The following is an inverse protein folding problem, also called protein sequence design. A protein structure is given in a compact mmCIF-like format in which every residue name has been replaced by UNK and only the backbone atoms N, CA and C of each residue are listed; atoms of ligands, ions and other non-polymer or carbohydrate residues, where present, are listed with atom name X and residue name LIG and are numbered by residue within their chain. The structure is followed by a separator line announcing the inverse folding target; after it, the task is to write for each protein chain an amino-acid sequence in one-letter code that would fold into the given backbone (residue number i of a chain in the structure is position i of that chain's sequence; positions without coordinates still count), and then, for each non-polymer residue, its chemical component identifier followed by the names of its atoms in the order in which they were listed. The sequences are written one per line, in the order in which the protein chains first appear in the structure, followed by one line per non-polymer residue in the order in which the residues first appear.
data_IF_242496895825
#
_entry.id   IF_242496895825
#
_cell.length_a   1.000
_cell.length_b   1.000
_cell.length_c   1.000
_cell.angle_alpha   90.00
_cell.angle_beta   90.00
_cell.angle_gamma   90.00
#
_symmetry.space_group_name_H-M   'P 1'
#
loop_
_entity.id
_entity.type
_entity.pdbx_description
1 polymer ?
#
# COMPACT_ATOMS: atom_id res chain seq x y z
N UNK A 1 10.29 5.99 -23.55
CA UNK A 1 9.34 6.08 -24.50
C UNK A 1 7.84 6.77 -24.19
N UNK A 2 7.18 6.23 -23.56
CA UNK A 2 5.64 7.31 -22.63
C UNK A 2 5.92 8.04 -22.46
N UNK A 3 6.80 9.05 -22.05
CA UNK A 3 6.67 10.37 -21.58
C UNK A 3 7.20 11.38 -22.98
N UNK A 4 7.80 10.60 -23.66
CA UNK A 4 8.00 11.62 -25.60
C UNK A 4 6.50 11.21 -26.45
N UNK A 5 6.20 10.11 -25.81
CA UNK A 5 4.66 9.84 -26.82
C UNK A 5 3.52 10.63 -26.46
N UNK A 6 3.61 11.10 -25.07
CA UNK A 6 2.41 11.81 -24.25
C UNK A 6 2.65 13.51 -25.44
N UNK A 7 1.21 13.58 -25.84
CA UNK A 7 1.14 14.88 -26.09
C UNK A 7 0.65 15.95 -25.16
N UNK A 8 0.54 15.75 -23.28
CA UNK A 8 0.80 16.35 -22.68
C UNK A 8 1.83 17.59 -22.50
N UNK A 9 2.00 18.74 -22.01
CA UNK A 9 2.70 19.40 -21.43
C UNK A 9 3.89 18.20 -20.15
N UNK A 10 5.22 19.01 -20.57
CA UNK A 10 5.96 17.96 -19.58
C UNK A 10 5.55 18.46 -18.15
N UNK A 11 5.44 19.48 -17.69
CA UNK A 11 4.99 19.90 -16.63
C UNK A 11 4.03 19.45 -15.85
N UNK A 12 2.91 18.50 -16.49
CA UNK A 12 1.91 17.72 -15.98
C UNK A 12 2.38 16.26 -16.05
N UNK A 13 3.73 16.21 -16.12
CA UNK A 13 3.99 14.54 -16.09
C UNK A 13 4.75 14.66 -14.47
N UNK A 14 4.62 13.94 -13.58
CA UNK A 14 5.21 13.44 -12.81
C UNK A 14 5.91 12.18 -12.67
N UNK A 15 6.93 11.87 -12.53
CA UNK A 15 7.60 10.67 -11.74
C UNK A 15 7.87 10.41 -10.37
N UNK A 16 7.98 9.73 -9.71
CA UNK A 16 7.38 9.65 -8.64
C UNK A 16 8.42 8.13 -8.06
N UNK A 17 8.80 8.09 -7.11
CA UNK A 17 9.91 7.30 -6.62
C UNK A 17 9.74 7.29 -5.30
N UNK A 18 10.05 5.81 -4.30
CA UNK A 18 10.36 5.74 -2.98
C UNK A 18 11.70 6.53 -2.19
N UNK A 19 12.97 6.42 -3.09
CA UNK A 19 13.96 7.34 -2.79
C UNK A 19 14.50 7.68 -3.46
N UNK A 20 15.31 9.33 -3.01
CA UNK A 20 16.44 9.97 -3.94
C UNK A 20 17.50 9.10 -4.73
N UNK A 21 17.60 7.55 -4.62
CA UNK A 21 18.71 6.94 -4.96
C UNK A 21 18.43 6.71 -6.40
N UNK A 22 16.78 5.98 -6.42
CA UNK A 22 16.13 5.68 -7.61
C UNK A 22 16.19 6.94 -8.74
N UNK A 23 15.77 8.16 -8.05
CA UNK A 23 15.58 9.51 -8.72
C UNK A 23 16.67 10.04 -9.40
N UNK A 24 18.16 10.01 -8.46
CA UNK A 24 19.39 10.32 -9.47
C UNK A 24 19.68 9.18 -10.48
N UNK A 25 19.40 8.01 -10.26
CA UNK A 25 19.42 7.12 -11.10
C UNK A 25 18.56 7.80 -12.66
N UNK A 26 17.54 7.68 -12.41
CA UNK A 26 16.21 8.18 -13.21
C UNK A 26 17.00 9.42 -14.21
N UNK A 27 17.37 10.40 -13.13
CA UNK A 27 17.82 11.44 -13.81
C UNK A 27 19.01 12.05 -14.85
N UNK A 28 20.39 10.85 -14.34
CA UNK A 28 21.25 10.53 -14.81
C UNK A 28 20.79 9.52 -16.84
N UNK A 29 20.00 8.76 -16.83
CA UNK A 29 19.52 8.24 -17.84
C UNK A 29 18.36 9.37 -18.32
N UNK A 30 17.90 10.00 -18.02
CA UNK A 30 17.19 11.33 -18.87
C UNK A 30 18.02 12.54 -18.87
N UNK A 31 19.09 12.56 -18.34
CA UNK A 31 20.05 13.55 -18.80
C UNK A 31 20.74 13.34 -20.02
N UNK A 32 21.03 11.95 -20.18
CA UNK A 32 21.71 10.91 -21.61
C UNK A 32 20.85 11.27 -22.44
N UNK A 33 19.27 11.18 -22.56
CA UNK A 33 18.33 11.63 -23.56
C UNK A 33 17.79 12.92 -23.64
N UNK A 34 18.78 13.47 -23.36
CA UNK A 34 18.32 15.53 -23.32
C UNK A 34 16.55 15.05 -23.14
N UNK A 35 16.12 14.57 -21.96
CA UNK A 35 15.18 14.95 -21.42
C UNK A 35 14.86 15.99 -20.52
N UNK A 36 14.55 17.14 -20.65
CA UNK A 36 14.32 18.29 -19.26
C UNK A 36 13.38 17.83 -18.36
N UNK A 37 13.92 17.95 -17.41
CA UNK A 37 13.51 17.60 -15.90
C UNK A 37 13.92 18.55 -14.48
N UNK A 38 12.87 18.68 -14.05
CA UNK A 38 13.54 18.85 -12.57
C UNK A 38 13.55 17.81 -11.16
N UNK A 39 14.51 17.84 -10.67
CA UNK A 39 14.77 16.71 -9.38
C UNK A 39 13.91 17.90 -8.37
N UNK A 40 12.79 16.77 -7.58
CA UNK A 40 12.22 17.43 -5.87
C UNK A 40 12.66 16.44 -4.91
N UNK A 41 13.25 17.09 -3.94
CA UNK A 41 13.75 16.40 -2.38
C UNK A 41 13.19 16.80 -1.78
N UNK A 42 12.73 15.94 -0.40
CA UNK A 42 13.05 16.88 0.90
C UNK A 42 13.61 18.03 1.63
N UNK A 43 15.18 17.38 0.72
CA UNK A 43 16.40 17.79 1.68
C UNK A 43 16.85 19.12 0.83
N UNK A 44 16.07 19.43 -0.27
CA UNK A 44 16.17 20.65 -1.80
C UNK A 44 14.50 21.40 -1.01
N UNK A 45 14.39 22.30 -0.15
CA UNK A 45 13.90 23.10 0.04
C UNK A 45 13.87 24.20 -0.83
N UNK A 46 14.39 24.20 -1.99
CA UNK A 46 14.24 25.55 -3.11
C UNK A 46 13.11 24.66 -3.61
N UNK A 47 12.16 25.37 -4.09
CA UNK A 47 10.46 25.52 -4.99
C UNK A 47 11.32 25.64 -6.15
N UNK A 48 12.09 24.76 -6.94
CA UNK A 48 12.53 24.70 -8.31
C UNK A 48 10.88 24.82 -9.12
N UNK A 49 10.14 25.56 -9.23
CA UNK A 49 9.10 25.40 -10.10
C UNK A 49 9.21 24.55 -11.11
N UNK A 50 8.58 23.68 -12.22
CA UNK A 50 8.99 23.09 -13.05
C UNK A 50 8.82 23.86 -13.86
N UNK A 51 9.40 24.41 -15.33
CA UNK A 51 9.31 25.00 -16.40
C UNK A 51 8.43 23.84 -17.42
N UNK A 52 7.38 24.90 -18.06
CA UNK A 52 6.66 24.53 -19.09
C UNK A 52 7.24 23.04 -20.11
N UNK A 53 8.90 23.25 -20.17
CA UNK A 53 9.17 21.91 -20.62
C UNK A 53 9.69 20.71 -19.83
N UNK A 54 9.80 20.75 -18.44
CA UNK A 54 10.15 20.12 -17.43
C UNK A 54 9.25 18.74 -16.44
N UNK A 55 9.55 17.69 -16.85
CA UNK A 55 8.78 16.54 -16.34
C UNK A 55 9.59 16.68 -14.59
N UNK A 56 8.85 16.79 -14.04
CA UNK A 56 8.82 16.56 -11.69
C UNK A 56 9.10 15.51 -11.61
N UNK A 57 10.24 14.90 -11.41
CA UNK A 57 11.07 13.93 -10.71
C UNK A 57 10.78 13.95 -9.42
N UNK A 58 10.09 13.41 -8.55
CA UNK A 58 10.18 13.32 -6.69
C UNK A 58 9.90 12.43 -5.91
N UNK A 59 9.96 12.55 -4.53
CA UNK A 59 10.06 11.49 -3.86
C UNK A 59 8.54 11.77 -3.53
N UNK A 60 7.82 10.57 -2.77
CA UNK A 60 6.18 10.53 -2.73
C UNK A 60 6.42 11.65 -1.98
N UNK A 61 7.15 11.61 -0.70
CA UNK A 61 7.04 12.57 0.47
C UNK A 61 7.33 14.38 -0.23
N UNK A 62 8.11 14.44 -0.81
CA UNK A 62 8.19 15.87 -1.59
C UNK A 62 7.03 16.45 -2.57
N UNK A 63 5.90 15.32 -2.97
CA UNK A 63 4.96 15.44 -4.08
C UNK A 63 3.84 15.79 -2.75
N UNK A 64 3.60 15.73 -1.89
CA UNK A 64 2.53 16.04 -0.97
C UNK A 64 1.59 17.26 -1.49
N UNK A 65 0.50 17.08 -1.73
CA UNK A 65 -0.54 18.31 -2.46
C UNK A 65 -0.52 18.52 -3.44
N UNK A 66 0.39 17.52 -4.55
CA UNK A 66 0.14 18.27 -5.76
C UNK A 66 0.12 16.93 -6.98
N UNK A 67 -0.34 17.46 -7.90
CA UNK A 67 -1.02 16.34 -8.65
C UNK A 67 -0.97 16.93 -10.22
N UNK A 68 -1.23 15.80 -10.97
CA UNK A 68 -0.32 15.99 -12.03
C UNK A 68 -1.67 15.09 -13.57
N UNK A 69 -1.21 15.25 -14.79
CA UNK A 69 -2.13 14.78 -15.47
C UNK A 69 -1.75 13.14 -15.92
N UNK A 70 -0.83 13.25 -15.66
CA UNK A 70 0.32 11.95 -15.98
C UNK A 70 0.94 11.58 -15.17
N UNK A 71 1.00 10.52 -14.04
CA UNK A 71 1.80 10.14 -13.21
C UNK A 71 2.75 8.87 -13.26
N UNK A 72 3.85 8.61 -13.35
CA UNK A 72 4.56 7.47 -13.06
C UNK A 72 5.32 7.16 -11.59
N UNK A 73 4.73 6.26 -11.13
CA UNK A 73 5.52 5.21 -9.90
C UNK A 73 6.36 4.41 -9.87
N UNK A 74 7.45 4.52 -10.16
CA UNK A 74 8.29 3.89 -10.45
C UNK A 74 8.99 2.81 -9.23
N UNK A 75 9.68 1.88 -9.70
CA UNK A 75 10.01 0.99 -8.77
C UNK A 75 9.05 0.12 -7.74
N UNK A 76 7.74 -0.34 -8.41
CA UNK A 76 7.44 -0.47 -7.89
C UNK A 76 7.02 -2.17 -7.08
N UNK A 77 8.44 -2.73 -6.65
CA UNK A 77 8.67 -3.59 -5.81
C UNK A 77 8.45 -4.17 -4.40
N UNK A 78 8.47 -5.46 -4.03
CA UNK A 78 8.66 -5.61 -2.63
C UNK A 78 9.85 -5.18 -2.00
N UNK A 79 11.11 -5.06 -2.78
CA UNK A 79 11.98 -4.08 -1.92
C UNK A 79 11.43 -2.66 -1.31
N UNK A 80 11.03 -1.78 -2.34
CA UNK A 80 10.92 -0.35 -2.26
C UNK A 80 9.74 -0.61 -1.59
N UNK A 81 8.52 -1.00 -1.54
CA UNK A 81 7.70 -1.20 -1.03
C UNK A 81 6.68 -2.42 -0.34
N UNK A 82 6.64 -2.20 1.36
CA UNK A 82 7.38 -1.40 2.16
C UNK A 82 8.47 -1.27 2.04
N UNK A 83 9.18 -0.18 1.88
CA UNK A 83 10.67 -0.03 2.27
C UNK A 83 11.54 -0.24 3.33
N UNK A 84 12.15 -1.38 3.54
CA UNK A 84 13.12 -1.71 4.40
C UNK A 84 13.56 -0.71 4.84
N UNK A 85 13.42 -0.29 5.58
CA UNK A 85 13.90 1.39 6.25
C UNK A 85 15.42 -0.15 7.63
N UNK A 86 16.16 0.58 7.22
CA UNK A 86 17.59 0.22 8.51
C UNK A 86 17.03 1.60 9.80
N UNK A 87 16.00 0.24 10.47
CA UNK A 87 16.13 1.95 11.87
C UNK A 87 17.10 1.91 12.66
N UNK A 88 17.30 2.57 13.29
CA UNK A 88 18.29 2.82 14.40
C UNK A 88 18.60 2.07 15.44
N UNK A 89 18.80 1.08 16.50
CA UNK A 89 18.38 0.50 17.16
C UNK A 89 17.96 0.99 18.58
N UNK A 90 18.48 2.65 18.55
CA UNK A 90 17.87 3.42 19.69
C UNK A 90 16.61 4.09 18.99
N UNK A 91 16.46 3.61 18.11
CA UNK A 91 14.47 3.87 17.69
C UNK A 91 13.60 3.43 18.44
N UNK A 92 13.98 1.61 18.15
CA UNK A 92 12.95 0.83 18.80
C UNK A 92 12.82 1.00 20.22
N UNK A 93 13.82 1.34 20.72
CA UNK A 93 13.89 1.83 22.49
C UNK A 93 12.98 2.49 22.94
N UNK A 94 12.54 3.73 22.04
CA UNK A 94 11.64 4.70 22.20
C UNK A 94 10.53 4.89 21.84
N UNK A 95 9.99 3.86 20.99
CA UNK A 95 8.66 3.97 20.37
C UNK A 95 7.56 3.45 21.66
N UNK A 96 6.98 4.14 21.94
CA UNK A 96 6.20 4.26 22.55
C UNK A 96 4.32 3.66 22.46
N UNK A 97 4.18 3.67 21.17
CA UNK A 97 3.14 3.35 20.27
C UNK A 97 3.68 2.31 19.23
N UNK A 98 2.78 1.39 18.69
CA UNK A 98 2.80 0.52 17.67
C UNK A 98 2.99 1.40 16.87
N UNK A 99 3.43 1.42 16.30
CA UNK A 99 3.93 2.14 14.63
C UNK A 99 3.91 1.00 13.78
N UNK A 100 2.67 0.68 12.70
CA UNK A 100 2.34 -0.09 11.73
C UNK A 100 3.24 0.43 10.51
N UNK A 101 4.58 0.38 10.75
CA UNK A 101 5.47 0.67 9.35
C UNK A 101 4.43 0.34 7.85
N UNK A 102 4.11 -0.71 7.85
CA UNK A 102 3.13 -1.48 6.18
C UNK A 102 1.84 -0.30 6.20
N UNK A 103 1.32 0.15 6.94
CA UNK A 103 -0.13 1.02 6.89
C UNK A 103 0.41 1.85 6.64
N UNK A 104 1.58 2.20 7.10
CA UNK A 104 2.58 4.10 6.86
C UNK A 104 2.75 4.04 5.50
N UNK A 105 3.51 3.17 5.10
CA UNK A 105 4.02 2.77 3.60
C UNK A 105 2.66 2.58 2.34
N UNK A 106 1.86 1.95 2.60
CA UNK A 106 0.62 2.10 2.40
C UNK A 106 -0.51 2.82 1.81
N UNK A 107 -0.01 4.22 3.15
CA UNK A 107 -0.73 5.04 3.17
C UNK A 107 -0.24 6.05 2.10
N UNK A 108 1.51 6.05 2.01
CA UNK A 108 2.64 6.60 1.34
C UNK A 108 1.94 6.20 0.06
N UNK A 109 1.83 4.88 -0.74
CA UNK A 109 1.79 4.79 -1.56
C UNK A 109 0.56 5.17 -2.23
N UNK A 110 -0.72 4.89 -1.52
CA UNK A 110 -1.85 5.62 -1.87
C UNK A 110 -1.81 6.89 -2.30
N UNK A 111 -0.56 7.81 -1.43
CA UNK A 111 -0.33 8.92 -1.56
C UNK A 111 -0.11 9.48 -3.07
N UNK A 112 0.97 8.59 -3.50
CA UNK A 112 1.69 8.67 -4.65
C UNK A 112 0.56 8.17 -5.88
N UNK A 113 -0.32 7.16 -5.75
CA UNK A 113 -1.29 6.92 -6.74
C UNK A 113 -2.22 7.75 -7.21
N UNK A 114 -2.68 8.22 -6.14
CA UNK A 114 -3.74 9.61 -5.90
C UNK A 114 -3.24 10.88 -6.60
N UNK A 115 -1.83 11.05 -6.79
CA UNK A 115 -1.63 12.16 -7.33
C UNK A 115 -2.09 11.82 -8.89
N UNK A 116 -2.56 11.17 -9.93
CA UNK A 116 -2.55 11.41 -11.02
C UNK A 116 -4.12 11.63 -11.15
N UNK A 117 -4.35 12.42 -11.63
CA UNK A 117 -5.45 13.33 -12.62
C UNK A 117 -6.36 12.28 -13.55
N UNK A 118 -5.53 12.01 -14.53
CA UNK A 118 -6.18 11.14 -15.88
C UNK A 118 -5.39 9.52 -16.31
N UNK A 119 -4.10 9.95 -16.07
CA UNK A 119 -3.05 8.31 -16.15
C UNK A 119 -2.09 8.35 -15.13
N UNK A 120 -2.33 7.11 -15.12
CA UNK A 120 -1.05 6.59 -13.60
C UNK A 120 -0.42 5.24 -14.48
N UNK A 121 0.78 5.05 -14.18
CA UNK A 121 2.08 3.68 -14.49
C UNK A 121 2.42 3.53 -13.73
N UNK A 122 2.11 2.30 -13.13
CA UNK A 122 3.02 1.54 -12.10
C UNK A 122 3.77 0.77 -12.75
N UNK A 123 5.01 1.08 -12.27
CA UNK A 123 6.41 0.21 -13.13
C UNK A 123 6.75 -0.67 -12.50
N UNK A 124 7.74 -1.11 -12.42
CA UNK A 124 8.90 -2.31 -11.36
C UNK A 124 9.60 -3.38 -12.15
N UNK A 125 10.50 -3.52 -11.85
CA UNK A 125 11.71 -4.88 -12.44
C UNK A 125 11.60 -5.98 -11.82
N UNK A 126 11.86 -6.93 -12.76
CA UNK A 126 11.61 -8.30 -11.67
C UNK A 126 10.60 -8.94 -11.58
N UNK A 127 10.39 -10.06 -11.30
CA UNK A 127 9.81 -11.24 -11.00
C UNK A 127 8.58 -10.58 -10.18
N UNK A 128 8.41 -9.96 -9.50
CA UNK A 128 7.46 -9.65 -8.29
C UNK A 128 6.87 -8.13 -7.89
N UNK A 129 5.85 -7.82 -8.19
CA UNK A 129 5.71 -6.48 -8.14
C UNK A 129 5.02 -6.41 -6.13
N UNK A 130 5.12 -5.05 -5.86
CA UNK A 130 5.05 -4.77 -4.72
C UNK A 130 3.47 -5.45 -4.27
N UNK A 131 3.16 -5.98 -3.13
CA UNK A 131 2.02 -6.46 -2.39
C UNK A 131 0.71 -5.57 -2.30
N UNK A 132 1.17 -4.25 -2.62
CA UNK A 132 0.42 -3.12 -2.12
C UNK A 132 -0.45 -3.26 -3.62
N UNK A 133 -0.42 -3.20 -4.61
CA UNK A 133 -0.90 -3.84 -5.70
C UNK A 133 -1.34 -5.06 -6.02
N UNK A 134 -2.87 -4.91 -5.41
CA UNK A 134 -3.85 -6.67 -5.33
C UNK A 134 -4.32 -6.84 -6.49
N UNK A 135 -4.58 -8.26 -6.16
CA UNK A 135 -5.24 -8.53 -8.00
C UNK A 135 -6.42 -7.96 -8.57
N UNK A 136 -7.17 -7.63 -7.41
CA UNK A 136 -8.51 -6.49 -7.75
C UNK A 136 -7.62 -5.20 -9.07
N UNK A 137 -6.89 -4.57 -8.20
CA UNK A 137 -6.22 -3.69 -9.07
C UNK A 137 -5.57 -3.81 -10.35
N UNK A 138 -4.91 -4.97 -10.43
CA UNK A 138 -4.05 -5.48 -11.30
C UNK A 138 -5.62 -6.37 -12.83
N UNK A 139 -6.58 -6.44 -12.28
CA UNK A 139 -7.61 -6.65 -13.16
C UNK A 139 -8.05 -5.23 -13.73
N UNK A 140 -7.91 -4.17 -13.25
CA UNK A 140 -8.24 -2.80 -13.28
C UNK A 140 -7.04 -2.27 -15.02
N UNK A 141 -5.87 -2.88 -14.26
CA UNK A 141 -5.22 -2.40 -15.51
C UNK A 141 -5.34 -3.20 -16.52
N UNK A 142 -4.86 -1.65 -17.27
CA UNK A 142 -4.88 -2.12 -18.95
C UNK A 142 -6.58 -2.02 -19.42
N UNK A 143 -7.67 -2.09 -18.78
CA UNK A 143 -8.60 -1.50 -19.07
C UNK A 143 -8.61 0.04 -19.46
N UNK A 144 -9.21 0.42 -20.60
CA UNK A 144 -9.72 1.69 -20.54
C UNK A 144 -10.87 2.09 -20.04
N UNK A 145 -10.54 2.87 -19.10
CA UNK A 145 -12.14 3.76 -18.50
C UNK A 145 -12.84 4.39 -19.35
N UNK A 146 -13.37 4.52 -20.05
CA UNK A 146 -14.41 4.91 -20.62
C UNK A 146 -14.78 6.01 -20.33
N UNK A 147 -15.00 7.20 -20.50
CA UNK A 147 -14.91 8.63 -19.33
C UNK A 147 -16.45 8.22 -18.81
N UNK A 148 -17.38 7.74 -19.25
CA UNK A 148 -18.84 7.64 -19.36
C UNK A 148 -19.71 6.65 -18.28
N UNK A 149 -18.47 5.86 -17.38
CA UNK A 149 -18.91 4.68 -16.60
C UNK A 149 -19.31 5.68 -15.49
N UNK A 150 -20.64 6.62 -15.34
CA UNK A 150 -21.07 6.69 -14.61
C UNK A 150 -21.11 5.46 -13.29
N UNK A 151 -20.29 6.10 -12.10
CA UNK A 151 -19.55 5.11 -11.37
C UNK A 151 -21.36 4.53 -10.60
N UNK A 152 -21.41 3.04 -11.42
CA UNK A 152 -22.87 2.15 -10.95
C UNK A 152 -22.52 1.73 -9.55
N UNK A 153 -22.61 2.05 -8.68
CA UNK A 153 -22.05 2.02 -6.80
C UNK A 153 -22.41 0.36 -7.52
N UNK A 154 -21.68 -0.62 -7.85
CA UNK A 154 -21.67 -2.29 -7.38
C UNK A 154 -21.67 -1.98 -6.00
N UNK A 155 -22.83 -2.82 -5.56
CA UNK A 155 -22.91 -2.81 -3.47
C UNK A 155 -22.07 -3.90 -3.19
N UNK A 156 -20.87 -3.37 -3.16
CA UNK A 156 -19.67 -3.91 -2.11
C UNK A 156 -20.22 -3.44 -0.82
N UNK A 157 -21.36 -3.38 -0.35
CA UNK A 157 -21.87 -2.76 0.64
C UNK A 157 -22.32 -4.03 1.40
N UNK A 158 -22.20 -5.30 1.11
CA UNK A 158 -22.79 -6.44 1.87
C UNK A 158 -21.73 -6.88 2.27
N UNK A 159 -20.21 -6.98 1.62
CA UNK A 159 -19.29 -8.17 2.15
C UNK A 159 -18.14 -7.22 3.25
N UNK A 160 -18.30 -5.71 2.86
CA UNK A 160 -18.06 -4.99 3.80
C UNK A 160 -18.46 -4.51 5.14
N UNK A 161 -19.95 -4.75 4.84
CA UNK A 161 -20.63 -4.75 6.52
C UNK A 161 -20.03 -5.97 7.15
N UNK A 162 -20.43 -7.00 6.50
CA UNK A 162 -19.78 -8.67 7.24
C UNK A 162 -18.54 -8.70 7.65
N UNK A 163 -17.00 -8.09 7.07
CA UNK A 163 -15.92 -7.95 7.43
C UNK A 163 -15.61 -7.25 8.47
N UNK A 164 -16.94 -5.79 8.45
CA UNK A 164 -16.40 -5.21 9.78
C UNK A 164 -16.79 -5.36 10.96
N UNK A 165 -18.08 -6.23 10.67
CA UNK A 165 -18.95 -7.07 11.52
C UNK A 165 -18.15 -7.88 12.47
N UNK A 166 -17.00 -8.72 11.82
CA UNK A 166 -16.30 -9.74 11.98
C UNK A 166 -14.69 -9.55 12.78
N UNK A 167 -14.41 -8.79 12.33
CA UNK A 167 -13.28 -7.47 12.69
C UNK A 167 -13.97 -7.18 14.37
N UNK A 168 -14.60 -6.22 14.15
CA UNK A 168 -15.35 -6.18 15.97
C UNK A 168 -15.51 -7.39 16.64
N UNK A 169 -16.14 -8.49 16.24
CA UNK A 169 -16.17 -9.99 17.05
C UNK A 169 -15.19 -10.65 17.03
N UNK A 170 -14.38 -10.98 15.92
CA UNK A 170 -13.35 -11.09 16.15
C UNK A 170 -12.00 -10.27 17.97
N UNK A 171 -11.94 -9.00 17.71
CA UNK A 171 -11.47 -8.50 18.86
C UNK A 171 -11.66 -8.68 19.81
N UNK A 172 -13.23 -8.70 20.09
CA UNK A 172 -14.20 -8.81 21.19
C UNK A 172 -13.55 -10.11 21.89
N UNK A 173 -13.91 -11.04 20.91
CA UNK A 173 -13.00 -12.43 21.69
C UNK A 173 -11.76 -12.93 22.27
N UNK A 174 -11.06 -11.95 21.31
CA UNK A 174 -9.26 -11.75 21.73
C UNK A 174 -9.45 -10.90 22.68
N UNK A 175 -10.20 -9.83 23.31
CA UNK A 175 -10.27 -9.06 24.44
C UNK A 175 -10.37 -9.66 25.81
N UNK A 176 -11.62 -10.82 25.81
CA UNK A 176 -12.33 -11.25 26.80
C UNK A 176 -11.14 -12.37 26.87
N UNK A 177 -10.86 -13.59 25.74
CA UNK A 177 -9.80 -14.20 26.16
C UNK A 177 -8.43 -14.23 27.07
N UNK A 178 -8.13 -12.74 26.38
CA UNK A 178 -6.48 -12.36 26.84
C UNK A 178 -7.19 -12.00 28.12
N UNK A 179 -7.94 -11.21 28.71
CA UNK A 179 -8.58 -11.03 30.43
C UNK A 179 -8.73 -12.44 31.13
N UNK A 180 -9.01 -13.31 30.30
CA UNK A 180 -8.92 -14.59 30.82
C UNK A 180 -8.22 -15.35 31.44
N UNK A 181 -6.29 -15.10 30.24
CA UNK A 181 -5.77 -15.81 30.36
C UNK A 181 -4.63 -15.18 31.35
N UNK A 182 -4.84 -13.81 31.15
CA UNK A 182 -3.36 -12.50 32.03
C UNK A 182 -2.68 -12.16 31.07
N UNK A 183 -3.09 -12.06 29.70
CA UNK A 183 -1.96 -11.90 28.98
C UNK A 183 -2.29 -10.99 28.03
N UNK A 184 -1.35 -10.54 27.25
CA UNK A 184 -1.67 -9.34 26.28
C UNK A 184 -2.48 -9.29 25.12
N UNK A 185 -3.01 -8.77 24.43
CA UNK A 185 -4.21 -9.39 23.09
C UNK A 185 -3.56 -10.03 22.17
N UNK A 186 -2.50 -9.50 21.68
CA UNK A 186 -1.51 -9.39 20.87
C UNK A 186 -0.68 -11.18 20.91
N UNK A 187 -0.82 -11.07 21.70
CA UNK A 187 -0.14 -12.86 22.29
C UNK A 187 -0.92 -13.62 21.08
N UNK A 188 -2.64 -13.89 21.21
CA UNK A 188 -3.45 -14.28 21.06
C UNK A 188 -3.62 -14.26 19.12
N UNK A 189 -3.84 -13.18 18.85
CA UNK A 189 -4.38 -12.89 17.54
C UNK A 189 -3.10 -11.24 17.57
N UNK A 190 -2.65 -10.98 16.39
CA UNK A 190 -2.50 -9.57 15.98
C UNK A 190 -3.97 -9.19 14.99
N UNK A 191 -3.45 -7.68 15.37
CA UNK A 191 -4.72 -6.90 14.06
C UNK A 191 -4.99 -7.03 12.79
N UNK A 192 -3.33 -7.78 12.37
CA UNK A 192 -3.61 -7.99 10.80
C UNK A 192 -4.24 -8.92 10.67
N UNK A 193 -3.77 -10.31 11.63
CA UNK A 193 -4.18 -11.88 11.73
C UNK A 193 -6.19 -11.31 11.40
N UNK A 194 -6.56 -10.52 12.58
CA UNK A 194 -7.45 -10.44 12.43
C UNK A 194 -8.52 -10.10 11.10
N UNK A 195 -7.45 -8.98 10.49
CA UNK A 195 -7.99 -8.09 9.25
C UNK A 195 -8.05 -9.31 8.01
N UNK A 196 -7.61 -10.24 7.91
CA UNK A 196 -6.32 -11.52 7.27
C UNK A 196 -7.87 -12.24 7.41
N UNK A 197 -8.17 -12.95 8.50
CA UNK A 197 -9.26 -13.79 8.47
C UNK A 197 -10.58 -13.25 8.20
N UNK A 198 -11.35 -11.89 8.79
CA UNK A 198 -12.15 -11.31 8.25
C UNK A 198 -12.26 -11.08 6.76
N UNK A 199 -11.12 -11.14 5.66
CA UNK A 199 -10.93 -11.37 4.28
C UNK A 199 -11.30 -12.37 3.61
N UNK A 200 -10.57 -13.06 4.34
CA UNK A 200 -10.20 -14.50 3.71
C UNK A 200 -11.95 -15.84 4.35
N UNK A 201 -12.56 -15.23 5.31
CA UNK A 201 -13.44 -16.37 5.79
C UNK A 201 -13.23 -17.28 5.71
N UNK A 202 -11.91 -17.93 6.83
CA UNK A 202 -11.91 -19.57 6.55
C UNK A 202 -12.89 -20.53 7.48
N UNK A 203 -13.44 -21.67 6.71
CA UNK A 203 -14.36 -22.34 7.37
C UNK A 203 -14.12 -23.67 8.08
N UNK A 204 -12.42 -23.98 7.46
CA UNK A 204 -11.93 -25.42 7.84
C UNK A 204 -10.48 -24.93 8.82
N UNK A 205 -9.81 -25.73 9.38
CA UNK A 205 -8.63 -25.75 10.31
C UNK A 205 -7.53 -25.40 8.79
N UNK A 206 -7.91 -26.10 7.62
CA UNK A 206 -6.96 -26.00 7.13
C UNK A 206 -6.65 -24.35 6.30
N UNK A 207 -7.64 -24.31 6.06
CA UNK A 207 -7.65 -22.81 5.92
C UNK A 207 -6.88 -21.76 6.61
N UNK A 208 -7.13 -22.10 8.22
CA UNK A 208 -6.56 -21.55 9.27
C UNK A 208 -5.04 -21.39 9.09
N UNK A 209 -4.30 -22.30 8.01
CA UNK A 209 -3.13 -22.91 8.07
C UNK A 209 -2.39 -21.53 6.97
N UNK A 210 -3.44 -21.13 5.96
CA UNK A 210 -3.01 -20.44 5.42
C UNK A 210 -2.97 -18.48 5.95
N UNK A 211 -3.04 -18.56 6.55
CA UNK A 211 -3.76 -16.81 7.19
C UNK A 211 -1.97 -16.99 8.09
N UNK A 212 -1.34 -15.67 7.89
CA UNK A 212 -0.11 -14.95 8.45
C UNK A 212 -0.94 -14.59 9.86
N UNK A 213 0.37 -15.26 10.71
CA UNK A 213 0.14 -15.32 12.05
C UNK A 213 -0.99 -16.38 12.58
N UNK A 214 -0.92 -17.47 12.05
CA UNK A 214 -1.69 -18.51 12.67
C UNK A 214 -0.86 -19.70 12.49
N UNK A 215 -0.20 -20.02 13.73
CA UNK A 215 0.81 -21.28 13.37
C UNK A 215 0.12 -22.59 14.20
N UNK A 216 0.38 -23.73 13.82
CA UNK A 216 -0.12 -25.01 14.09
C UNK A 216 -0.78 -24.88 15.79
N UNK A 217 0.46 -24.51 16.38
CA UNK A 217 0.28 -24.18 17.92
C UNK A 217 -1.72 -23.21 18.20
N UNK A 218 -1.27 -22.19 17.45
CA UNK A 218 -2.52 -21.45 17.42
C UNK A 218 -4.00 -22.01 17.03
N UNK A 219 -3.70 -23.09 16.00
CA UNK A 219 -4.75 -23.89 15.48
C UNK A 219 -5.19 -24.75 15.99
N UNK A 220 -4.42 -25.34 16.96
CA UNK A 220 -4.74 -26.70 18.23
C UNK A 220 -5.69 -25.75 19.20
N UNK A 221 -4.86 -24.76 19.82
CA UNK A 221 -5.17 -23.70 20.94
C UNK A 221 -6.74 -22.88 20.65
N UNK A 222 -7.11 -22.12 19.61
CA UNK A 222 -7.74 -21.11 19.20
C UNK A 222 -8.71 -21.72 17.86
N UNK A 223 -8.44 -22.77 16.95
CA UNK A 223 -9.29 -22.50 15.41
C UNK A 223 -10.18 -22.77 15.99
N UNK A 224 -10.96 -23.30 16.68
CA UNK A 224 -12.57 -23.79 16.70
C UNK A 224 -13.16 -22.82 17.08
N UNK A 225 -12.56 -21.78 18.21
CA UNK A 225 -13.33 -20.95 18.36
C UNK A 225 -13.43 -19.34 17.60
N UNK A 226 -12.16 -19.59 16.77
CA UNK A 226 -11.79 -18.58 15.83
C UNK A 226 -12.96 -18.66 14.60
N UNK A 227 -13.33 -19.83 14.10
CA UNK A 227 -14.16 -20.60 13.08
C UNK A 227 -15.35 -20.14 13.21
N UNK A 228 -15.76 -20.60 14.74
CA UNK A 228 -16.92 -20.29 15.46
C UNK A 228 -17.63 -18.97 15.48
N UNK A 229 -16.69 -17.77 15.65
CA UNK A 229 -16.57 -16.61 15.77
C UNK A 229 -16.93 -15.71 14.41
N UNK A 230 -16.26 -16.08 13.62
CA UNK A 230 -16.84 -15.68 11.75
C UNK A 230 -17.76 -16.06 11.42
N UNK A 231 -17.93 -17.75 11.83
CA UNK A 231 -19.37 -18.21 11.40
C UNK A 231 -20.79 -17.39 12.23
N UNK A 232 -20.06 -16.51 13.02
CA UNK A 232 -21.98 -16.25 13.48
C UNK A 232 -21.87 -17.23 14.88
N UNK A 233 -21.53 -18.18 15.17
CA UNK A 233 -22.03 -18.67 16.42
C UNK A 233 -21.47 -18.13 17.85
N UNK A 234 -22.00 -17.32 18.11
CA UNK A 234 -22.12 -17.62 19.37
C UNK A 234 -23.12 -18.69 20.52
#
# INVERSE_FOLDING_TARGET
QHILASKLPRSEIFVLARTNRQLKDLSTLMKARSIAHVLRSDELRQTTIAGEGDVTLATIHAIKGLEAELVFVIGCTSANFPAKGSEHPVIDMVKVEEYDKEEEEKRLFYVAISRAKKSLYLTYSGKKCTSFITLQMMDLLGKKVDANVKLQKTPVHSQQKNAAEIIERLKEWRRELARKQGIPAYVILHDRTIIELAQQMPSTKEDLEEITGIGPMKIVKYGEEILRVISGGL
#
